data_IF_974959892567
#
_entry.id   IF_974959892567
#
_cell.length_a   1.000
_cell.length_b   1.000
_cell.length_c   1.000
_cell.angle_alpha   90.00
_cell.angle_beta   90.00
_cell.angle_gamma   90.00
#
_symmetry.space_group_name_H-M   'P 1'
#
loop_
_entity.id
_entity.type
_entity.pdbx_description
1 polymer ?
#
# COMPACT_ATOMS: atom_id res chain seq x y z
N UNK A 1 -3.36 14.60 12.85
CA UNK A 1 -3.06 13.27 12.62
C UNK A 1 -2.09 12.25 13.31
N UNK A 2 -2.45 10.86 13.14
CA UNK A 2 -2.13 10.26 14.46
C UNK A 2 -0.98 9.80 14.20
N UNK A 3 -1.03 8.68 13.05
CA UNK A 3 0.21 7.39 12.47
C UNK A 3 0.41 7.64 10.87
N UNK A 4 1.48 9.16 10.89
CA UNK A 4 1.41 9.05 9.29
C UNK A 4 2.51 7.68 8.50
N UNK A 5 2.21 7.40 7.53
CA UNK A 5 2.64 6.32 6.46
C UNK A 5 3.81 6.45 6.71
N UNK A 6 4.33 7.65 6.47
CA UNK A 6 6.05 7.50 6.73
C UNK A 6 6.75 7.18 7.70
N UNK A 7 6.39 7.07 8.73
CA UNK A 7 6.69 6.37 9.89
C UNK A 7 6.55 4.72 9.77
N UNK A 8 5.78 4.27 9.26
CA UNK A 8 5.77 2.98 9.05
C UNK A 8 6.24 2.46 8.31
N UNK A 9 6.41 3.54 6.71
CA UNK A 9 7.84 2.82 5.95
C UNK A 9 8.94 3.20 6.50
N UNK A 10 9.42 4.27 7.41
CA UNK A 10 10.74 4.19 7.72
C UNK A 10 10.82 2.82 8.48
N UNK A 11 10.00 2.16 9.23
CA UNK A 11 10.62 0.87 9.95
C UNK A 11 10.10 0.00 9.48
N UNK A 12 9.55 0.02 7.94
CA UNK A 12 9.40 -1.21 7.42
C UNK A 12 11.10 -0.71 6.53
N UNK A 13 11.42 -0.14 5.92
CA UNK A 13 12.91 -0.14 5.33
C UNK A 13 13.90 -0.40 6.89
N UNK A 14 14.03 -0.16 8.28
CA UNK A 14 14.71 -0.79 9.22
C UNK A 14 15.22 -2.32 9.05
N UNK A 15 13.89 -3.05 8.48
CA UNK A 15 13.79 -4.08 8.49
C UNK A 15 15.29 -5.14 7.49
N UNK A 16 15.54 -3.82 6.74
CA UNK A 16 16.62 -4.25 5.38
C UNK A 16 16.21 -5.17 4.36
N UNK A 17 14.95 -5.53 4.50
CA UNK A 17 14.72 -6.85 3.82
C UNK A 17 14.87 -6.05 2.28
N UNK A 18 15.44 -7.65 1.33
CA UNK A 18 15.60 -7.01 -0.02
C UNK A 18 14.46 -6.51 -1.62
N UNK A 19 14.61 -5.26 -2.10
CA UNK A 19 13.47 -4.94 -2.13
C UNK A 19 13.71 -5.65 -3.90
N UNK A 20 12.31 -6.14 -4.12
CA UNK A 20 11.59 -7.03 -5.84
C UNK A 20 10.82 -6.39 -6.60
N UNK A 21 10.01 -5.42 -5.90
CA UNK A 21 9.56 -4.28 -6.90
C UNK A 21 9.45 -2.84 -6.32
N UNK A 22 10.05 -1.88 -7.49
CA UNK A 22 10.39 -0.58 -6.89
C UNK A 22 8.95 0.00 -6.36
N UNK A 23 9.32 1.36 -5.68
CA UNK A 23 8.01 2.43 -5.71
C UNK A 23 7.75 2.86 -6.54
N UNK A 24 6.60 2.51 -6.91
CA UNK A 24 5.53 2.59 -7.80
C UNK A 24 3.65 3.21 -7.60
N UNK A 25 3.33 3.82 -8.47
CA UNK A 25 1.73 3.96 -8.61
C UNK A 25 0.98 2.99 -8.97
N UNK A 26 -0.35 2.57 -8.20
CA UNK A 26 -1.31 1.59 -8.29
C UNK A 26 -2.42 2.45 -8.85
N UNK A 27 -3.23 1.69 -9.48
CA UNK A 27 -4.25 2.32 -10.33
C UNK A 27 -5.53 1.63 -9.95
N UNK A 28 -6.60 2.52 -9.82
CA UNK A 28 -7.83 1.63 -10.05
C UNK A 28 -8.64 2.72 -10.99
N UNK A 29 -9.47 2.35 -12.29
CA UNK A 29 -9.88 3.09 -12.81
C UNK A 29 -9.20 3.77 -13.94
N UNK A 30 -7.95 3.37 -13.76
CA UNK A 30 -6.96 4.71 -14.81
C UNK A 30 -6.66 5.63 -13.78
N UNK A 31 -6.50 6.03 -12.57
CA UNK A 31 -6.67 6.79 -11.85
C UNK A 31 -5.69 5.98 -10.82
N UNK A 32 -4.98 6.80 -10.33
CA UNK A 32 -3.82 6.33 -9.03
C UNK A 32 -4.03 6.31 -7.63
N UNK A 33 -4.82 5.17 -7.33
CA UNK A 33 -4.76 5.11 -6.14
C UNK A 33 -4.05 4.58 -5.01
N UNK A 34 -2.89 4.86 -4.86
CA UNK A 34 -1.92 5.38 -4.03
C UNK A 34 -0.27 4.70 -4.77
N UNK A 35 0.35 4.26 -3.98
CA UNK A 35 1.89 3.61 -4.16
C UNK A 35 2.15 2.60 -3.74
N UNK A 36 2.79 1.41 -3.89
CA UNK A 36 3.28 0.24 -3.30
C UNK A 36 4.97 -0.17 -3.72
N UNK A 37 5.20 -1.01 -3.10
CA UNK A 37 6.15 -1.35 -3.16
C UNK A 37 6.13 -2.78 -2.30
N UNK A 38 7.06 -3.84 -3.29
CA UNK A 38 7.32 -5.17 -3.07
C UNK A 38 8.81 -5.22 -2.11
N UNK A 39 8.99 -6.24 -0.97
CA UNK A 39 10.29 -6.94 -0.63
C UNK A 39 9.98 -8.03 -0.76
N UNK A 40 11.16 -8.79 -0.12
CA UNK A 40 11.52 -10.20 0.35
C UNK A 40 10.64 -10.47 1.42
N UNK A 41 10.26 -11.57 1.91
CA UNK A 41 9.50 -12.27 2.60
C UNK A 41 8.11 -12.26 2.57
N UNK A 42 7.82 -12.19 1.51
CA UNK A 42 6.14 -11.53 1.16
C UNK A 42 5.69 -10.35 1.93
N UNK A 43 6.49 -9.26 2.24
CA UNK A 43 6.06 -8.06 2.46
C UNK A 43 5.68 -6.98 1.50
N UNK A 44 4.28 -6.44 1.17
CA UNK A 44 4.07 -5.69 0.44
C UNK A 44 3.51 -4.22 1.33
N UNK A 45 4.52 -2.86 1.12
CA UNK A 45 3.85 -1.85 1.91
C UNK A 45 2.73 -1.21 0.71
N UNK A 46 1.73 -0.90 0.98
CA UNK A 46 1.22 0.44 0.20
C UNK A 46 0.75 1.18 0.82
N UNK A 47 -0.11 2.56 -0.30
CA UNK A 47 -0.32 3.48 0.66
C UNK A 47 -2.07 3.71 -0.37
N UNK A 48 -2.65 3.99 0.59
CA UNK A 48 -4.04 4.86 -0.40
C UNK A 48 -4.35 6.01 -0.58
N UNK A 49 -4.21 6.50 -1.90
CA UNK A 49 -4.60 8.18 -1.87
C UNK A 49 -5.87 8.59 -1.33
N UNK A 50 -5.50 10.18 -0.46
CA UNK A 50 -6.39 10.55 -0.11
C UNK A 50 -7.24 9.70 0.87
N UNK A 51 -6.92 8.84 1.35
CA UNK A 51 -7.56 8.42 3.01
C UNK A 51 -6.95 8.35 4.17
N UNK A 52 -7.48 8.17 4.96
CA UNK A 52 -7.32 9.28 6.24
C UNK A 52 -6.48 8.08 7.70
N UNK A 53 -6.96 7.96 8.88
CA UNK A 53 -6.52 6.92 9.58
C UNK A 53 -7.45 5.56 9.39
N UNK A 54 -8.88 5.58 9.26
CA UNK A 54 -9.51 4.98 9.04
C UNK A 54 -10.05 4.70 7.36
N UNK A 55 -9.19 4.35 6.54
CA UNK A 55 -8.85 4.10 5.62
C UNK A 55 -10.30 3.85 4.31
N UNK A 56 -10.71 2.98 4.77
CA UNK A 56 -12.12 2.76 4.30
C UNK A 56 -13.07 3.94 4.25
N UNK A 57 -13.08 4.47 5.24
CA UNK A 57 -14.39 5.60 5.40
C UNK A 57 -14.06 6.03 4.51
N UNK A 58 -12.63 7.13 3.99
CA UNK A 58 -12.36 7.78 3.12
C UNK A 58 -12.47 7.22 1.52
N UNK A 59 -11.89 6.03 1.19
CA UNK A 59 -11.57 5.23 0.28
C UNK A 59 -11.92 4.03 0.24
N UNK A 60 -13.29 3.86 0.14
CA UNK A 60 -14.00 2.39 0.68
C UNK A 60 -13.51 1.35 -0.53
N UNK A 61 -13.93 2.07 -2.22
CA UNK A 61 -13.73 1.21 -3.48
C UNK A 61 -12.38 1.00 -3.78
N UNK A 62 -10.96 2.27 -3.39
CA UNK A 62 -9.49 1.61 -3.17
C UNK A 62 -9.16 0.66 -2.62
N UNK A 63 -9.69 0.74 -0.88
CA UNK A 63 -9.88 -0.31 -0.02
C UNK A 63 -10.30 -1.71 -0.25
N UNK A 64 -11.10 -1.55 -0.98
CA UNK A 64 -11.69 -2.96 -0.76
C UNK A 64 -11.07 -3.74 -2.05
N UNK A 65 -10.59 -3.51 -3.28
CA UNK A 65 -9.74 -3.70 -4.42
C UNK A 65 -8.21 -3.84 -4.05
N UNK A 66 -7.88 -3.57 -3.20
CA UNK A 66 -6.17 -3.46 -2.20
C UNK A 66 -6.47 -4.77 -1.72
N UNK A 67 -7.90 -4.98 -0.97
CA UNK A 67 -8.15 -6.28 -0.30
C UNK A 67 -8.40 -7.26 -1.00
N UNK A 68 -8.89 -7.42 -2.14
CA UNK A 68 -9.33 -8.45 -2.69
C UNK A 68 -8.07 -8.92 -3.46
N UNK A 69 -7.55 -7.87 -4.12
CA UNK A 69 -5.85 -8.30 -4.60
C UNK A 69 -5.08 -8.93 -3.62
N UNK A 70 -5.27 -8.78 -2.68
CA UNK A 70 -4.30 -9.35 -1.45
C UNK A 70 -4.61 -10.91 -0.98
N UNK A 71 -6.32 -10.64 -0.71
CA UNK A 71 -6.50 -12.59 -0.56
C UNK A 71 -6.55 -13.18 -1.56
N UNK A 72 -6.35 -12.71 -2.72
CA UNK A 72 -6.03 -13.45 -4.09
C UNK A 72 -4.83 -13.65 -4.35
N UNK A 73 -3.79 -12.97 -3.99
CA UNK A 73 -2.25 -13.51 -3.91
C UNK A 73 -2.03 -12.34 -5.16
N UNK A 74 -2.72 -11.57 -5.79
CA UNK A 74 -2.92 -10.29 -7.10
C UNK A 74 -1.49 -9.63 -6.66
N UNK A 75 -1.48 -8.79 -7.41
CA UNK A 75 -0.35 -7.10 -7.34
C UNK A 75 -1.28 -6.04 -7.46
N UNK A 76 -1.03 -4.98 -7.06
CA UNK A 76 -1.69 -3.60 -6.97
C UNK A 76 -0.78 -3.75 -7.95
#
# INVERSE_FOLDING_TARGET
MAIPFMGTQAWIRSLNYSILDDWRSWHVDGQVAGYTRKYSHNLTFATVKNAGHTAPEYQPKNCLIMFDNWISYGSL
#
